data_IF_081641352658
#
_entry.id   IF_081641352658
#
_cell.length_a   1.000
_cell.length_b   1.000
_cell.length_c   1.000
_cell.angle_alpha   90.00
_cell.angle_beta   90.00
_cell.angle_gamma   90.00
#
_symmetry.space_group_name_H-M   'P 1'
#
loop_
_entity.id
_entity.type
_entity.pdbx_description
1 polymer ?
#
# COMPACT_ATOMS: atom_id res chain seq x y z
N UNK A 1 -14.65 -0.15 8.77
CA UNK A 1 -13.63 -0.23 8.18
C UNK A 1 -13.97 0.78 7.09
N UNK A 2 -12.57 1.42 6.18
CA UNK A 2 -12.58 1.99 5.05
C UNK A 2 -11.20 1.88 4.45
N UNK A 3 -11.66 1.76 3.35
CA UNK A 3 -10.28 1.36 2.21
C UNK A 3 -11.02 2.71 1.42
N UNK A 4 -9.43 2.95 0.62
CA UNK A 4 -9.76 4.06 -0.25
C UNK A 4 -8.59 4.08 -1.31
N UNK A 5 -8.71 4.61 -2.36
CA UNK A 5 -7.65 4.35 -3.21
C UNK A 5 -7.26 5.95 -4.05
N UNK A 6 -6.31 6.66 -3.60
CA UNK A 6 -6.26 7.76 -4.48
C UNK A 6 -4.80 7.99 -5.45
N UNK A 7 -5.38 7.85 -6.63
CA UNK A 7 -4.50 7.96 -7.72
C UNK A 7 -3.58 9.33 -7.59
N UNK A 8 -2.73 9.33 -7.07
CA UNK A 8 -1.35 10.67 -7.15
C UNK A 8 -0.49 10.90 -8.48
N UNK A 9 -0.47 10.25 -9.22
CA UNK A 9 -0.23 10.53 -10.59
C UNK A 9 -0.13 8.91 -11.89
N UNK A 10 -0.44 9.03 -12.63
CA UNK A 10 -1.01 8.46 -14.02
C UNK A 10 -0.04 8.64 -15.18
N UNK A 11 1.05 9.78 -15.59
CA UNK A 11 1.36 10.23 -16.38
C UNK A 11 2.28 8.90 -16.60
N UNK A 12 2.88 8.30 -17.48
CA UNK A 12 3.91 7.26 -17.93
C UNK A 12 5.40 7.96 -18.32
N UNK A 13 6.27 7.53 -17.91
CA UNK A 13 7.66 8.34 -18.31
C UNK A 13 8.09 9.42 -17.88
N UNK A 14 7.71 10.07 -17.97
CA UNK A 14 7.38 12.12 -17.60
C UNK A 14 6.53 12.56 -17.16
N UNK A 15 6.44 13.68 -16.03
CA UNK A 15 5.33 14.45 -15.63
C UNK A 15 4.69 15.34 -16.48
N UNK A 16 3.68 15.26 -16.70
CA UNK A 16 2.85 16.25 -17.46
C UNK A 16 2.51 18.00 -16.30
N UNK A 17 2.01 19.10 -16.54
CA UNK A 17 1.59 20.38 -15.99
C UNK A 17 0.46 19.51 -15.22
N UNK A 18 -0.19 18.96 -15.27
CA UNK A 18 -1.36 18.50 -14.80
C UNK A 18 -1.64 16.98 -14.40
N UNK A 19 -0.61 16.07 -14.48
CA UNK A 19 -0.38 14.42 -13.92
C UNK A 19 0.89 14.42 -13.44
N UNK A 20 0.98 13.87 -12.13
CA UNK A 20 2.63 13.45 -11.86
C UNK A 20 2.56 11.91 -12.73
N UNK A 21 3.95 11.80 -12.19
CA UNK A 21 4.05 10.09 -13.24
C UNK A 21 3.38 9.19 -11.79
N UNK A 22 3.75 7.45 -11.94
CA UNK A 22 3.33 6.55 -11.59
C UNK A 22 3.47 6.85 -9.66
N UNK A 23 1.89 7.13 -9.40
CA UNK A 23 1.95 6.74 -7.59
C UNK A 23 0.51 6.47 -7.13
N UNK A 24 0.14 5.42 -6.40
CA UNK A 24 -1.28 5.27 -5.85
C UNK A 24 -1.11 5.05 -4.49
N UNK A 25 -2.08 6.09 -3.61
CA UNK A 25 -2.17 5.86 -2.35
C UNK A 25 -3.18 5.44 -1.95
N UNK A 26 -2.87 4.29 -0.88
CA UNK A 26 -3.62 3.72 -0.20
C UNK A 26 -4.19 3.78 0.67
N UNK A 27 -4.89 4.00 1.51
CA UNK A 27 -5.59 4.25 2.90
C UNK A 27 -6.45 3.09 3.45
N UNK A 28 -6.54 2.73 4.59
CA UNK A 28 -6.80 1.63 5.43
C UNK A 28 -7.21 1.75 6.52
N UNK A 29 -8.18 1.94 6.94
CA UNK A 29 -8.43 1.95 8.50
C UNK A 29 -7.39 3.17 9.42
N UNK A 30 -7.15 4.19 8.62
CA UNK A 30 -6.11 4.74 8.84
C UNK A 30 -4.53 4.85 8.56
N UNK A 31 -4.33 3.55 8.48
CA UNK A 31 -3.08 3.41 7.83
C UNK A 31 -3.19 4.05 5.88
N UNK A 32 -1.75 4.34 5.76
CA UNK A 32 -1.33 5.31 4.42
C UNK A 32 -0.10 4.15 4.28
N UNK A 33 -0.49 3.55 2.62
CA UNK A 33 0.50 2.76 1.93
C UNK A 33 0.40 3.21 0.57
N UNK A 34 1.99 3.16 -0.06
CA UNK A 34 2.18 3.55 -1.05
C UNK A 34 2.24 2.69 -2.40
N UNK A 35 2.38 2.76 -3.14
CA UNK A 35 2.25 1.70 -4.68
C UNK A 35 2.71 2.60 -5.53
N UNK A 36 3.86 2.60 -6.11
CA UNK A 36 5.41 2.90 -6.59
C UNK A 36 5.13 4.85 -5.70
N UNK A 37 6.19 5.45 -5.76
CA UNK A 37 6.24 6.94 -5.70
C UNK A 37 7.01 7.52 -6.61
N UNK A 38 6.69 8.18 -8.15
CA UNK A 38 7.61 8.74 -9.03
C UNK A 38 7.68 10.02 -8.62
N UNK A 39 8.21 11.03 -9.43
CA UNK A 39 8.20 12.21 -9.33
C UNK A 39 6.96 13.34 -9.18
N UNK A 40 7.66 14.09 -8.02
CA UNK A 40 6.46 14.56 -7.33
C UNK A 40 5.45 14.24 -6.30
N UNK A 41 5.52 13.02 -5.98
CA UNK A 41 4.04 12.03 -5.18
C UNK A 41 4.06 12.69 -3.95
N UNK A 42 5.37 13.62 -2.86
CA UNK A 42 4.80 13.86 -2.25
C UNK A 42 3.93 15.69 -2.35
N UNK A 43 4.35 16.07 -3.53
CA UNK A 43 3.44 17.07 -3.80
C UNK A 43 2.04 16.87 -4.02
N UNK A 44 1.84 15.84 -4.87
CA UNK A 44 0.20 15.06 -4.78
C UNK A 44 -0.07 14.51 -3.57
N UNK A 45 0.43 14.13 -2.77
CA UNK A 45 -0.05 13.72 -1.41
C UNK A 45 -0.49 15.06 -0.49
N UNK A 46 0.51 16.29 -0.36
CA UNK A 46 -0.17 17.22 0.08
C UNK A 46 -1.97 17.97 -0.65
N UNK A 47 -1.77 18.03 -1.95
CA UNK A 47 -2.54 18.11 -2.73
C UNK A 47 -4.04 17.65 -3.11
N UNK A 48 -3.66 16.39 -2.30
CA UNK A 48 -5.10 15.37 -2.31
C UNK A 48 -5.86 15.04 -0.94
N UNK A 49 -4.36 15.88 0.23
CA UNK A 49 -4.72 15.48 1.94
C UNK A 49 -4.40 13.73 2.10
N UNK A 50 -3.59 13.56 1.23
CA UNK A 50 -3.06 12.17 1.82
C UNK A 50 -2.18 12.09 2.86
N UNK A 51 -1.86 11.38 3.97
CA UNK A 51 -1.65 11.45 5.02
C UNK A 51 0.07 11.40 5.01
N UNK A 52 1.04 11.50 5.26
CA UNK A 52 2.51 11.67 5.86
C UNK A 52 2.75 10.31 6.81
N UNK A 53 2.11 10.25 7.67
CA UNK A 53 2.05 8.20 8.72
C UNK A 53 1.77 7.10 7.45
N UNK A 54 3.12 7.60 7.12
CA UNK A 54 3.22 6.33 5.68
C UNK A 54 3.97 4.85 6.55
N UNK A 55 3.32 3.85 6.43
CA UNK A 55 3.71 2.66 6.60
C UNK A 55 4.73 2.15 6.10
N UNK A 56 4.16 2.08 4.52
CA UNK A 56 4.74 0.71 3.80
C UNK A 56 4.89 1.52 1.83
N UNK A 57 6.28 1.40 1.35
CA UNK A 57 6.22 1.43 -0.19
C UNK A 57 6.34 0.36 -0.77
N UNK A 58 5.19 0.00 -2.01
CA UNK A 58 5.42 -1.19 -2.62
C UNK A 58 5.92 -0.62 -3.98
N UNK A 59 6.78 -1.08 -4.16
CA UNK A 59 7.66 -0.89 -5.69
C UNK A 59 7.09 -2.02 -6.32
N UNK A 60 6.13 -1.45 -7.56
CA UNK A 60 6.13 -2.35 -9.15
C UNK A 60 7.47 -3.01 -9.48
N UNK A 61 8.38 -1.79 -10.16
CA UNK A 61 9.43 -2.24 -11.17
C UNK A 61 10.12 -1.24 -10.69
N UNK A 62 11.89 -0.55 -11.29
CA UNK A 62 12.59 0.43 -10.91
C UNK A 62 12.90 1.46 -12.25
N UNK A 63 11.44 1.59 -13.42
CA UNK A 63 11.96 2.48 -14.14
C UNK A 63 11.36 3.65 -13.30
N UNK A 64 12.48 5.08 -13.78
CA UNK A 64 12.22 5.89 -12.70
C UNK A 64 11.63 6.78 -12.86
N UNK A 65 10.36 6.65 -13.64
CA UNK A 65 8.47 7.32 -13.22
C UNK A 65 7.97 6.63 -11.81
N UNK A 66 8.91 5.70 -12.12
CA UNK A 66 8.09 4.87 -10.18
C UNK A 66 8.58 4.82 -9.20
N UNK A 67 10.10 5.41 -9.04
CA UNK A 67 10.88 5.69 -7.88
C UNK A 67 11.17 6.80 -7.62
N UNK A 68 11.54 7.63 -8.71
CA UNK A 68 12.31 9.23 -8.19
C UNK A 68 11.69 9.86 -6.91
N UNK A 69 10.92 9.88 -7.13
CA UNK A 69 9.82 10.56 -5.98
C UNK A 69 10.00 10.47 -5.10
N UNK A 70 10.69 9.20 -4.81
CA UNK A 70 11.06 8.49 -2.95
C UNK A 70 12.13 9.28 -2.44
N UNK A 71 12.91 9.69 -3.16
CA UNK A 71 14.31 10.38 -2.48
C UNK A 71 13.88 11.98 -1.78
N UNK A 72 12.80 12.56 -2.52
CA UNK A 72 12.12 13.63 -2.14
C UNK A 72 11.06 13.42 -0.95
N UNK A 73 10.61 12.75 -1.15
CA UNK A 73 9.81 11.85 0.15
C UNK A 73 10.19 11.54 1.67
N UNK A 74 11.33 11.37 1.11
CA UNK A 74 12.41 10.75 2.49
C UNK A 74 12.78 12.02 3.05
N UNK A 75 13.35 13.22 2.56
CA UNK A 75 13.23 13.92 2.94
C UNK A 75 12.17 14.49 3.65
N UNK A 76 11.31 15.07 3.30
CA UNK A 76 10.11 15.52 3.85
C UNK A 76 9.72 14.58 4.83
N UNK A 77 9.49 13.35 4.98
CA UNK A 77 9.62 12.98 6.53
C UNK A 77 10.49 12.76 7.28
N UNK A 78 12.06 13.53 6.57
CA UNK A 78 13.16 13.34 8.13
C UNK A 78 12.74 15.01 8.68
N UNK A 79 12.11 16.11 7.99
CA UNK A 79 11.89 17.25 7.99
C UNK A 79 10.51 17.22 8.92
N UNK A 80 9.64 16.38 9.17
CA UNK A 80 8.44 15.99 9.68
C UNK A 80 8.94 15.62 10.90
N UNK A 81 10.33 15.13 11.50
CA UNK A 81 10.64 14.34 12.29
C UNK A 81 10.39 12.94 12.30
N UNK A 82 9.87 11.93 11.61
CA UNK A 82 9.27 11.09 11.76
C UNK A 82 10.81 9.76 12.19
N UNK A 83 10.42 9.31 13.17
CA UNK A 83 10.86 7.91 13.63
C UNK A 83 10.53 7.08 13.90
N UNK A 84 9.73 6.71 13.17
CA UNK A 84 8.73 5.04 13.09
C UNK A 84 9.59 4.92 11.77
N UNK A 85 9.64 3.15 11.32
CA UNK A 85 10.06 2.55 10.24
C UNK A 85 9.29 2.77 8.96
N UNK A 86 10.31 3.00 7.95
CA UNK A 86 9.29 3.04 6.82
C UNK A 86 9.83 1.74 6.18
N UNK A 87 8.43 0.91 6.03
CA UNK A 87 9.32 -0.32 4.96
C UNK A 87 9.11 -0.30 3.34
N UNK A 88 10.10 -0.87 2.83
CA UNK A 88 10.03 -0.43 1.15
C UNK A 88 9.83 -2.58 0.73
N UNK A 89 9.22 -2.63 -0.10
CA UNK A 89 8.71 -3.60 -0.94
C UNK A 89 9.12 -3.37 -2.19
N UNK A 90 9.72 -4.17 -2.91
CA UNK A 90 9.79 -4.37 -4.60
C UNK A 90 10.60 -5.77 -4.99
N UNK A 91 10.56 -5.61 -6.35
CA UNK A 91 11.16 -6.90 -6.94
C UNK A 91 12.83 -6.58 -6.44
N UNK A 92 13.68 -7.83 -7.15
CA UNK A 92 15.03 -8.25 -7.15
C UNK A 92 15.61 -6.99 -7.55
N UNK A 93 16.36 -6.02 -6.89
CA UNK A 93 17.18 -4.74 -7.08
C UNK A 93 16.58 -3.50 -6.30
N UNK A 94 15.74 -3.55 -5.58
CA UNK A 94 15.54 -2.92 -4.37
C UNK A 94 16.76 -2.21 -3.71
N UNK A 95 17.35 -3.35 -3.27
CA UNK A 95 18.25 -2.81 -2.39
C UNK A 95 19.92 -2.62 -3.09
N UNK A 96 19.56 -3.28 -4.39
CA UNK A 96 20.97 -2.27 -5.01
C UNK A 96 20.68 -0.88 -5.99
N UNK A 97 19.59 -0.85 -5.87
CA UNK A 97 19.24 0.87 -6.11
C UNK A 97 19.41 1.80 -4.99
N UNK A 98 18.98 1.16 -3.79
CA UNK A 98 19.26 1.98 -2.77
C UNK A 98 20.37 2.52 -2.41
N UNK A 99 21.22 1.42 -2.15
CA UNK A 99 22.95 1.19 -2.26
C UNK A 99 23.25 2.68 -3.21
N UNK A 100 22.92 2.69 -4.90
CA UNK A 100 23.27 3.91 -5.70
C UNK A 100 22.92 5.07 -5.39
N UNK A 101 21.40 5.17 -4.36
CA UNK A 101 20.90 6.40 -4.05
C UNK A 101 21.49 6.35 -2.87
N UNK A 102 22.06 5.92 -1.86
CA UNK A 102 23.05 6.28 -0.73
C UNK A 102 24.07 7.18 -1.07
N UNK A 103 24.18 8.44 -0.50
CA UNK A 103 24.97 9.40 -0.36
C UNK A 103 24.10 10.99 -1.27
N UNK A 104 23.29 10.22 -2.08
CA UNK A 104 22.53 11.76 -2.58
C UNK A 104 22.02 12.64 -1.78
N UNK A 105 22.73 13.32 -0.99
CA UNK A 105 22.42 13.89 -0.26
C UNK A 105 22.96 13.83 1.55
N UNK A 106 23.45 14.92 1.82
CA UNK A 106 23.97 15.05 3.09
C UNK A 106 23.65 14.76 4.26
N UNK A 107 22.38 14.92 4.36
CA UNK A 107 21.54 14.59 5.62
C UNK A 107 21.01 12.89 5.90
N UNK A 108 21.49 12.91 7.07
CA UNK A 108 20.76 11.56 7.68
C UNK A 108 19.54 11.66 7.66
N UNK A 109 18.82 10.12 7.65
CA UNK A 109 17.61 10.43 7.87
C UNK A 109 17.08 9.98 9.40
N UNK A 110 16.25 10.23 9.80
CA UNK A 110 15.63 10.24 11.29
C UNK A 110 15.02 9.34 11.58
N UNK A 111 14.94 8.29 10.68
CA UNK A 111 13.76 6.84 10.78
C UNK A 111 15.06 6.15 10.10
N UNK A 112 14.61 4.61 10.33
CA UNK A 112 15.30 3.52 9.77
C UNK A 112 14.41 3.14 8.35
N UNK A 113 15.07 2.98 7.39
CA UNK A 113 14.62 1.93 6.12
C UNK A 113 14.69 0.55 6.43
N UNK A 114 13.33 -0.11 6.15
CA UNK A 114 13.40 -1.33 5.71
C UNK A 114 13.01 -1.94 4.63
N UNK A 115 14.00 -2.73 3.98
CA UNK A 115 13.90 -3.58 3.09
C UNK A 115 13.89 -4.59 2.45
N UNK A 116 12.55 -4.98 2.30
CA UNK A 116 12.51 -6.34 1.00
C UNK A 116 12.32 -6.47 0.07
N UNK A 117 13.18 -7.26 -0.49
CA UNK A 117 13.10 -8.03 -2.08
C UNK A 117 11.88 -9.19 -2.00
N UNK A 118 11.14 -8.66 -2.55
CA UNK A 118 9.91 -9.91 -2.76
C UNK A 118 9.59 -11.31 -3.73
N UNK A 119 9.54 -12.00 -3.41
CA UNK A 119 9.10 -13.50 -4.61
C UNK A 119 7.77 -13.04 -4.78
N UNK A 120 7.66 -12.95 -6.34
CA UNK A 120 5.91 -13.01 -7.25
C UNK A 120 5.47 -14.23 -6.45
N UNK A 121 4.19 -13.93 -5.65
CA UNK A 121 3.25 -15.01 -5.46
C UNK A 121 3.49 -15.27 -3.45
N UNK A 122 4.44 -15.01 -2.90
CA UNK A 122 4.66 -14.80 -1.81
C UNK A 122 3.81 -13.57 -1.43
N UNK A 123 2.70 -13.56 -0.25
CA UNK A 123 2.06 -12.25 0.53
C UNK A 123 2.92 -12.33 1.15
N UNK A 124 3.00 -10.29 1.29
CA UNK A 124 3.37 -9.30 2.32
C UNK A 124 2.59 -9.28 3.63
N UNK A 125 2.17 -10.43 4.71
CA UNK A 125 1.69 -10.22 5.24
C UNK A 125 1.49 -9.45 6.33
N UNK A 126 0.20 -8.16 6.53
CA UNK A 126 -0.07 -7.29 7.48
C UNK A 126 -1.78 -7.68 8.24
N UNK A 127 -1.66 -6.95 9.43
CA UNK A 127 -2.69 -6.77 10.26
C UNK A 127 -4.68 -6.71 9.54
N UNK A 128 -5.02 -8.17 9.76
CA UNK A 128 -5.97 -8.45 8.73
C UNK A 128 -6.20 -8.13 7.02
N UNK A 129 -4.91 -7.90 6.34
CA UNK A 129 -5.19 -8.50 4.82
C UNK A 129 -3.73 -8.74 4.86
N UNK A 130 -3.60 -8.38 3.48
CA UNK A 130 -2.18 -9.03 2.50
C UNK A 130 -1.94 -8.33 1.31
N UNK A 131 -0.85 -7.73 1.08
CA UNK A 131 -0.37 -7.76 -0.19
C UNK A 131 0.05 -8.82 -0.75
N UNK A 132 -0.65 -9.10 -1.78
CA UNK A 132 0.20 -10.02 -2.55
C UNK A 132 0.77 -9.43 -3.94
N UNK A 133 2.40 -9.96 -4.00
CA UNK A 133 3.21 -9.37 -5.73
C UNK A 133 2.68 -11.13 -6.50
N UNK A 134 2.47 -10.50 -7.76
CA UNK A 134 1.68 -11.28 -9.02
C UNK A 134 2.77 -10.70 -9.86
N UNK A 135 3.61 -12.03 -10.84
CA UNK A 135 4.36 -10.82 -12.08
C UNK A 135 3.31 -10.40 -12.99
N UNK A 136 4.04 -9.05 -13.60
CA UNK A 136 3.73 -8.40 -14.58
C UNK A 136 4.53 -8.60 -16.03
N UNK A 137 4.09 -8.93 -16.80
CA UNK A 137 4.82 -8.63 -18.49
C UNK A 137 5.13 -6.97 -18.39
N UNK A 138 6.55 -7.04 -18.50
CA UNK A 138 7.12 -5.45 -18.43
C UNK A 138 8.38 -5.56 -19.22
N UNK A 139 8.27 -6.39 -20.75
CA UNK A 139 9.14 -6.24 -21.77
C UNK A 139 10.63 -7.06 -20.92
N UNK A 140 11.78 -6.34 -20.76
CA UNK A 140 13.22 -6.54 -20.28
C UNK A 140 13.33 -6.33 -18.48
N UNK A 141 12.14 -5.71 -17.86
CA UNK A 141 12.07 -5.64 -16.34
C UNK A 141 11.30 -6.51 -16.01
N UNK A 142 11.95 -6.83 -14.68
CA UNK A 142 11.54 -7.60 -13.51
C UNK A 142 10.17 -6.51 -13.09
N UNK A 143 8.90 -6.94 -13.33
CA UNK A 143 8.17 -5.90 -12.69
C UNK A 143 7.00 -7.48 -12.32
N UNK A 144 6.23 -7.06 -11.15
CA UNK A 144 5.20 -7.17 -10.19
C UNK A 144 3.61 -5.94 -10.52
N UNK A 145 2.83 -6.61 -10.36
CA UNK A 145 1.69 -5.86 -9.80
C UNK A 145 1.54 -6.03 -8.50
N UNK A 146 -0.21 -5.02 -7.20
CA UNK A 146 0.30 -5.69 -5.99
C UNK A 146 -1.49 -5.85 -5.91
N UNK A 147 -2.13 -6.67 -5.34
CA UNK A 147 -3.28 -6.76 -5.34
C UNK A 147 -3.41 -7.22 -3.38
N UNK A 148 -3.90 -6.47 -2.62
CA UNK A 148 -4.44 -6.07 -1.74
C UNK A 148 -5.58 -6.95 -1.19
N UNK A 149 -5.42 -8.29 -0.91
CA UNK A 149 -6.42 -8.77 -0.63
C UNK A 149 -6.93 -9.11 1.36
N UNK A 150 -8.02 -8.53 1.48
CA UNK A 150 -8.30 -8.60 3.21
C UNK A 150 -8.65 -9.68 3.55
N UNK A 151 -8.57 -10.20 4.80
CA UNK A 151 -9.12 -10.96 5.49
C UNK A 151 -10.88 -11.72 5.70
N UNK A 152 -10.96 -12.73 5.24
CA UNK A 152 -12.57 -12.59 5.41
C UNK A 152 -13.22 -12.07 6.78
N UNK A 153 -13.88 -11.68 6.53
CA UNK A 153 -14.74 -10.70 7.63
C UNK A 153 -15.99 -11.14 7.45
N UNK A 154 -17.08 -12.06 9.25
CA UNK A 154 -18.20 -12.46 8.87
C UNK A 154 -18.91 -10.90 8.77
N UNK A 155 -19.45 -10.66 7.59
CA UNK A 155 -21.17 -9.81 7.60
C UNK A 155 -21.30 -8.96 9.26
N UNK A 156 -22.28 -8.38 9.36
CA UNK A 156 -23.23 -7.95 10.29
C UNK A 156 -24.28 -8.81 9.66
N UNK A 157 -24.29 -9.13 10.81
CA UNK A 157 -26.26 -10.09 11.15
C UNK A 157 -26.81 -8.86 11.02
N UNK A 158 -27.98 -9.56 9.65
CA UNK A 158 -29.26 -8.71 9.65
C UNK A 158 -30.38 -9.23 9.96
N UNK A 159 -30.85 -8.98 10.73
CA UNK A 159 -32.10 -9.57 11.54
C UNK A 159 -33.60 -9.65 10.77
N UNK A 160 -33.52 -8.66 9.73
CA UNK A 160 -34.21 -8.84 8.71
C UNK A 160 -34.36 -9.67 7.86
N UNK A 161 -32.96 -10.18 7.36
CA UNK A 161 -32.71 -10.70 6.82
C UNK A 161 -33.07 -12.48 7.33
N UNK A 162 -32.77 -12.79 8.74
CA UNK A 162 -33.17 -13.66 9.28
C UNK A 162 -34.25 -13.96 10.02
N UNK A 163 -35.46 -12.92 9.76
CA UNK A 163 -36.88 -13.35 10.13
C UNK A 163 -37.27 -13.91 8.74
N UNK A 164 -36.95 -13.36 7.64
CA UNK A 164 -37.85 -13.86 6.43
C UNK A 164 -37.24 -15.01 5.85
N UNK A 165 -36.15 -15.18 6.52
CA UNK A 165 -35.80 -16.71 6.21
C UNK A 165 -36.60 -17.55 6.93
N UNK A 166 -37.40 -17.38 7.89
CA UNK A 166 -38.31 -18.15 8.79
C UNK A 166 -37.33 -18.44 9.96
N UNK A 167 -36.23 -17.59 10.51
CA UNK A 167 -34.98 -18.34 11.82
C UNK A 167 -35.81 -17.43 13.15
N UNK A 168 -36.46 -18.30 13.81
CA UNK A 168 -37.14 -17.54 14.96
C UNK A 168 -35.65 -16.52 15.88
N UNK A 169 -35.76 -15.44 16.27
CA UNK A 169 -35.25 -14.98 17.50
C UNK A 169 -34.71 -15.46 18.57
N UNK A 170 -33.29 -15.28 19.08
CA UNK A 170 -33.22 -16.49 20.14
C UNK A 170 -31.66 -16.41 19.98
N UNK A 171 -31.12 -17.91 20.96
CA UNK A 171 -29.70 -18.31 20.86
C UNK A 171 -29.10 -18.43 19.18
N UNK A 172 -30.37 -18.84 18.35
CA UNK A 172 -29.66 -19.28 17.16
C UNK A 172 -29.24 -17.87 16.71
N UNK A 173 -29.49 -17.23 16.89
CA UNK A 173 -29.10 -16.10 15.79
C UNK A 173 -27.48 -15.36 16.08
N UNK A 174 -27.43 -15.72 17.89
CA UNK A 174 -25.91 -15.87 18.04
C UNK A 174 -25.28 -16.78 17.89
N UNK A 175 -25.67 -18.03 17.36
CA UNK A 175 -25.10 -18.64 16.95
C UNK A 175 -24.54 -18.65 15.22
N UNK A 176 -25.86 -17.93 14.53
CA UNK A 176 -25.15 -17.56 13.42
C UNK A 176 -24.25 -16.46 13.37
N UNK A 177 -24.51 -15.33 14.17
CA UNK A 177 -23.57 -14.68 14.25
C UNK A 177 -22.01 -14.53 14.65
N UNK A 178 -21.84 -15.92 15.32
CA UNK A 178 -20.72 -16.72 15.24
C UNK A 178 -20.44 -17.22 14.06
N UNK A 179 -20.97 -17.78 12.86
CA UNK A 179 -20.75 -18.58 11.73
C UNK A 179 -20.96 -20.34 11.93
N UNK A 180 -21.54 -20.30 13.13
CA UNK A 180 -21.68 -22.10 13.25
C UNK A 180 -22.61 -22.33 12.19
N UNK A 181 -22.37 -23.57 11.52
CA UNK A 181 -23.62 -24.40 11.08
C UNK A 181 -24.88 -24.71 12.36
N UNK A 182 -26.18 -23.97 11.24
CA UNK A 182 -27.40 -24.81 12.37
C UNK A 182 -27.68 -25.72 11.26
N UNK A 183 -28.37 -26.73 11.62
CA UNK A 183 -28.14 -28.40 11.19
C UNK A 183 -29.97 -28.28 12.36
#
# INVERSE_FOLDING_TARGET
>A
MTLSVQFLGTSASRPTIERGVSAVAIVRDGETMLVDCGEGTQRQMMRYGVSFALGDIFFTHFHTDHYLGFLGLLRTLTLQARTEPLRLWGPKGLNALLKKTDGLGSERLSFPLELTEITPGEPVKRDGYVMLPFPVNHRHQLAVGWALIEEERRGRFDPELARSMGIPEGPLWGKIHRGERIT
#
